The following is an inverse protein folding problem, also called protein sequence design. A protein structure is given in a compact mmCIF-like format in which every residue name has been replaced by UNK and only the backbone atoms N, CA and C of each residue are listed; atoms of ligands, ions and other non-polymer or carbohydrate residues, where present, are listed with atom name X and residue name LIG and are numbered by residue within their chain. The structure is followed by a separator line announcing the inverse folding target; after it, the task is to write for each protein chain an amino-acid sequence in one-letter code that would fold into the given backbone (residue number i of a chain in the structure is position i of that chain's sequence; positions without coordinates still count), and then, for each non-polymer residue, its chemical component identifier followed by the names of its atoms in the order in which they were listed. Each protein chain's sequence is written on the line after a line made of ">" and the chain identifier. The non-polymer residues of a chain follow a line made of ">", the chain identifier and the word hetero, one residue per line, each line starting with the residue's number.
data_IF_762745858585
#
_entry.id   IF_762745858585
#
_cell.length_a   1.000
_cell.length_b   1.000
_cell.length_c   1.000
_cell.angle_alpha   90.00
_cell.angle_beta   90.00
_cell.angle_gamma   90.00
#
_symmetry.space_group_name_H-M   'P 1'
#
loop_
_entity.id
_entity.type
_entity.pdbx_description
1 polymer ?
#
# COMPACT_ATOMS: atom_id res chain seq x y z
N UNK A 1 21.76 -11.47 -9.83
CA UNK A 1 20.60 -11.40 -9.19
C UNK A 1 19.22 -10.86 -10.02
N UNK A 2 18.23 -11.48 -9.78
CA UNK A 2 16.97 -10.56 -10.19
C UNK A 2 16.87 -9.25 -9.72
N UNK A 3 15.67 -8.44 -9.97
CA UNK A 3 15.53 -6.78 -10.11
C UNK A 3 14.92 -6.97 -8.49
N UNK A 4 14.83 -6.48 -7.64
CA UNK A 4 14.21 -6.35 -6.90
C UNK A 4 12.72 -6.16 -7.28
N UNK A 5 11.95 -6.03 -6.72
CA UNK A 5 10.44 -5.62 -7.37
C UNK A 5 9.86 -5.13 -5.83
N UNK A 6 9.45 -3.44 -6.31
CA UNK A 6 8.84 -2.55 -5.24
C UNK A 6 7.61 -2.07 -5.78
N UNK A 7 6.73 -2.03 -4.57
CA UNK A 7 5.56 -1.71 -5.09
C UNK A 7 5.04 0.06 -4.44
N UNK A 8 5.08 0.86 -4.92
CA UNK A 8 4.58 2.07 -4.39
C UNK A 8 2.83 2.32 -4.28
N UNK A 9 2.20 2.23 -3.01
CA UNK A 9 1.47 2.12 -2.83
C UNK A 9 0.24 3.03 -2.55
N UNK A 10 -0.57 3.87 -3.29
CA UNK A 10 -1.36 4.79 -3.04
C UNK A 10 -2.98 4.72 -2.26
N UNK A 11 -2.48 5.33 -0.80
CA UNK A 11 -3.45 5.37 0.18
C UNK A 11 -4.50 5.37 0.10
N UNK A 12 -4.85 6.37 -0.37
CA UNK A 12 -6.33 7.31 -0.44
C UNK A 12 -7.33 7.26 -1.89
N UNK A 13 -8.84 6.99 -1.48
CA UNK A 13 -9.57 7.05 -2.73
C UNK A 13 -10.81 7.49 -3.19
N UNK A 14 -10.51 8.92 -2.19
CA UNK A 14 -11.73 9.93 -2.50
C UNK A 14 -11.19 10.57 -4.14
N UNK A 15 -12.47 10.64 -4.64
CA UNK A 15 -12.30 11.13 -6.15
C UNK A 15 -11.00 11.87 -6.17
N UNK A 16 -11.11 13.50 -5.34
CA UNK A 16 -10.54 14.82 -5.43
C UNK A 16 -9.05 14.54 -4.86
N UNK A 17 -8.83 13.32 -4.32
CA UNK A 17 -7.71 12.69 -3.45
C UNK A 17 -5.91 13.70 -4.35
N UNK A 18 -4.94 14.01 -3.37
CA UNK A 18 -3.53 14.24 -3.83
C UNK A 18 -3.06 13.03 -4.37
N UNK A 19 -3.06 12.36 -3.28
CA UNK A 19 -1.90 10.97 -3.47
C UNK A 19 -1.02 10.59 -4.34
N UNK A 20 -1.65 10.57 -5.91
CA UNK A 20 -1.01 10.44 -7.48
C UNK A 20 -0.19 11.25 -7.41
N UNK A 21 0.03 12.42 -7.19
CA UNK A 21 0.98 13.57 -7.33
C UNK A 21 2.29 12.70 -6.75
N UNK A 22 2.69 12.67 -5.52
CA UNK A 22 3.89 12.37 -4.58
C UNK A 22 4.10 10.58 -5.19
N UNK A 23 2.81 9.78 -5.25
CA UNK A 23 3.35 8.78 -5.70
C UNK A 23 4.20 8.86 -6.96
N UNK A 24 3.22 9.49 -8.49
CA UNK A 24 4.19 9.47 -9.35
C UNK A 24 5.57 10.31 -9.26
N UNK A 25 5.63 11.17 -8.21
CA UNK A 25 7.12 12.18 -8.33
C UNK A 25 8.15 10.89 -7.70
N UNK A 26 7.46 9.68 -6.58
CA UNK A 26 8.35 8.62 -6.22
C UNK A 26 8.85 7.84 -7.28
N UNK A 27 8.13 7.51 -8.20
CA UNK A 27 8.13 6.68 -9.07
C UNK A 27 8.89 7.26 -10.00
N UNK A 28 9.07 8.54 -10.37
CA UNK A 28 9.94 9.10 -11.06
C UNK A 28 11.57 8.65 -10.75
N UNK A 29 11.44 9.27 -8.91
CA UNK A 29 13.03 9.04 -8.18
C UNK A 29 13.28 7.43 -8.35
N UNK A 30 12.04 6.38 -8.50
CA UNK A 30 13.02 5.42 -8.42
C UNK A 30 12.93 4.69 -9.50
N UNK A 31 12.52 5.17 -10.52
CA UNK A 31 13.12 4.71 -11.90
C UNK A 31 14.37 5.02 -12.37
N UNK A 32 15.08 5.97 -11.66
CA UNK A 32 16.32 6.25 -11.98
C UNK A 32 17.06 4.93 -11.31
N UNK A 33 16.36 3.87 -10.63
CA UNK A 33 17.79 3.21 -10.31
C UNK A 33 17.49 1.98 -11.26
N UNK A 34 18.65 1.02 -11.55
CA UNK A 34 18.79 0.36 -12.28
C UNK A 34 19.16 -1.43 -11.67
N UNK A 35 19.33 -1.28 -9.94
CA UNK A 35 18.85 -2.11 -9.22
C UNK A 35 17.53 -2.74 -8.50
N UNK A 36 16.42 -2.01 -9.04
CA UNK A 36 14.83 -2.46 -8.38
C UNK A 36 13.93 -2.35 -9.95
N UNK A 37 12.94 -2.59 -9.82
CA UNK A 37 11.33 -2.21 -10.62
C UNK A 37 10.72 -1.93 -9.63
N UNK A 38 9.88 -0.63 -9.92
CA UNK A 38 8.67 -0.25 -9.53
C UNK A 38 7.44 -0.62 -10.10
N UNK A 39 6.00 -0.76 -9.44
CA UNK A 39 5.23 -0.69 -10.20
C UNK A 39 4.03 0.16 -8.95
N UNK A 40 2.97 1.32 -9.69
CA UNK A 40 2.04 1.67 -9.01
C UNK A 40 1.26 0.77 -8.33
N UNK A 41 0.72 0.79 -7.08
CA UNK A 41 -0.74 -0.05 -6.65
C UNK A 41 -1.86 0.95 -6.28
N UNK A 42 -2.70 1.19 -6.78
CA UNK A 42 -3.83 2.31 -6.17
C UNK A 42 -4.78 1.29 -5.58
N UNK A 43 -5.68 1.64 -4.65
CA UNK A 43 -6.19 0.89 -3.57
C UNK A 43 -7.80 1.32 -3.96
N UNK A 44 -7.62 2.61 -5.06
CA UNK A 44 -8.67 2.73 -6.14
C UNK A 44 -9.36 1.60 -6.66
N UNK A 45 -8.20 0.68 -6.94
CA UNK A 45 -8.32 -0.76 -7.87
C UNK A 45 -8.88 -1.80 -7.22
N UNK A 46 -8.70 -1.34 -5.89
CA UNK A 46 -8.77 -2.64 -4.94
C UNK A 46 -10.45 -2.63 -4.01
N UNK A 47 -11.20 -2.02 -4.53
CA UNK A 47 -12.68 -1.39 -3.73
C UNK A 47 -13.03 -2.14 -2.59
N UNK A 48 -11.90 -2.74 -2.13
CA UNK A 48 -12.33 -3.73 -0.88
C UNK A 48 -13.60 -3.58 0.26
N UNK A 49 -14.42 -4.57 0.68
CA UNK A 49 -15.08 -4.27 1.75
C UNK A 49 -14.34 -3.72 2.78
N UNK A 50 -14.97 -3.50 3.95
CA UNK A 50 -14.50 -3.17 5.43
C UNK A 50 -13.88 -4.70 6.23
N UNK A 51 -13.08 -5.04 6.66
CA UNK A 51 -12.37 -6.45 7.19
C UNK A 51 -13.42 -7.12 8.06
N UNK A 52 -13.94 -8.00 7.27
CA UNK A 52 -15.27 -9.06 7.69
C UNK A 52 -14.76 -10.39 7.77
N UNK A 53 -13.74 -10.44 7.31
CA UNK A 53 -13.24 -12.32 7.39
C UNK A 53 -12.93 -12.65 8.78
N UNK A 54 -13.07 -14.43 8.51
CA UNK A 54 -13.32 -15.17 10.04
C UNK A 54 -11.87 -14.28 10.62
N UNK A 55 -10.94 -14.17 9.93
CA UNK A 55 -9.38 -14.44 10.57
C UNK A 55 -8.83 -13.31 9.81
N UNK A 56 -7.30 -13.44 9.68
CA UNK A 56 -6.60 -12.86 9.05
C UNK A 56 -6.15 -13.78 8.42
N UNK A 57 -5.50 -13.65 7.00
CA UNK A 57 -5.30 -14.99 6.04
C UNK A 57 -3.82 -15.76 6.05
N UNK A 58 -3.24 -15.33 7.59
CA UNK A 58 -2.28 -15.97 8.16
C UNK A 58 -2.98 -17.00 8.88
N UNK A 59 -4.25 -17.08 9.09
CA UNK A 59 -4.85 -18.19 10.41
C UNK A 59 -6.20 -18.83 9.09
N UNK A 60 -7.09 -18.22 8.53
CA UNK A 60 -7.76 -18.82 7.63
C UNK A 60 -7.96 -18.12 5.98
N UNK A 61 -7.93 -18.89 5.13
CA UNK A 61 -8.52 -18.46 3.82
C UNK A 61 -9.30 -17.01 3.42
N UNK A 62 -8.89 -16.19 3.14
CA UNK A 62 -9.51 -15.26 2.76
C UNK A 62 -10.52 -15.46 1.92
N UNK A 63 -12.10 -15.13 1.82
CA UNK A 63 -13.36 -15.73 0.64
C UNK A 63 -13.77 -14.40 -0.07
N UNK A 64 -13.36 -13.41 0.42
CA UNK A 64 -13.18 -12.17 -0.75
C UNK A 64 -12.44 -11.92 -1.84
N UNK A 65 -13.20 -12.02 -2.71
CA UNK A 65 -12.30 -11.98 -4.37
C UNK A 65 -11.46 -10.97 -4.30
N UNK A 66 -12.02 -9.38 -4.07
CA UNK A 66 -10.92 -8.22 -3.87
C UNK A 66 -9.77 -8.39 -3.58
N UNK A 67 -10.11 -9.13 -1.86
CA UNK A 67 -8.88 -9.13 -1.12
C UNK A 67 -8.03 -10.06 -1.56
N UNK A 68 -8.60 -11.17 -2.07
CA UNK A 68 -7.64 -12.23 -2.84
C UNK A 68 -6.94 -11.69 -4.07
N UNK A 69 -7.45 -10.88 -4.58
CA UNK A 69 -6.66 -9.86 -5.72
C UNK A 69 -5.25 -8.82 -5.01
N UNK A 70 -5.90 -8.51 -4.14
CA UNK A 70 -4.86 -7.76 -3.39
C UNK A 70 -3.65 -8.64 -3.03
N UNK A 71 -4.01 -9.62 -1.92
CA UNK A 71 -2.95 -10.53 -1.64
C UNK A 71 -2.35 -10.75 -2.98
N UNK A 72 -3.00 -11.62 -3.60
CA UNK A 72 -2.12 -11.91 -4.79
C UNK A 72 -1.07 -10.92 -5.41
N UNK A 73 -1.66 -9.79 -5.24
CA UNK A 73 -0.48 -8.90 -6.04
C UNK A 73 0.13 -8.10 -5.16
N UNK A 74 0.41 -8.65 -4.06
CA UNK A 74 1.46 -7.31 -3.10
C UNK A 74 1.94 -8.50 -2.76
N UNK A 75 1.92 -9.80 -2.76
CA UNK A 75 3.00 -11.17 -3.16
C UNK A 75 4.04 -11.28 -3.69
N UNK A 76 3.85 -10.47 -4.94
CA UNK A 76 4.39 -10.32 -5.99
C UNK A 76 6.07 -9.31 -5.37
N UNK A 77 5.95 -8.72 -4.49
CA UNK A 77 6.54 -7.63 -4.87
C UNK A 77 7.62 -8.17 -3.45
N UNK A 78 8.76 -7.14 -3.19
CA UNK A 78 10.15 -7.66 -2.44
C UNK A 78 9.59 -6.57 -1.58
N UNK A 79 9.77 -5.48 -1.77
CA UNK A 79 9.56 -4.60 -0.29
C UNK A 79 8.51 -3.06 -0.92
N UNK A 80 8.04 -2.37 -0.42
CA UNK A 80 6.74 -1.74 -0.79
C UNK A 80 7.18 -0.03 0.05
N UNK A 81 6.66 0.76 -1.11
CA UNK A 81 6.54 2.77 -0.39
C UNK A 81 5.35 2.97 -0.15
N UNK A 82 4.73 3.12 1.06
CA UNK A 82 3.13 3.41 1.01
C UNK A 82 3.47 5.29 1.03
N UNK A 83 2.25 5.54 -0.13
CA UNK A 83 2.51 6.78 0.00
C UNK A 83 0.90 7.63 0.42
N UNK A 84 1.09 8.31 1.81
CA UNK A 84 -0.21 7.96 2.89
C UNK A 84 -0.53 9.49 3.22
N UNK A 85 -1.95 9.69 3.15
CA UNK A 85 -2.22 10.98 3.59
C UNK A 85 -2.43 10.90 5.16
N UNK A 86 -2.82 11.61 6.09
CA UNK A 86 -2.56 12.00 7.83
C UNK A 86 -4.11 12.32 7.45
N UNK A 87 -5.06 11.55 7.91
CA UNK A 87 -6.58 11.38 7.94
C UNK A 87 -6.89 11.50 9.56
N UNK A 88 -7.35 12.81 10.25
CA UNK A 88 -7.94 12.89 11.24
C UNK A 88 -6.67 12.26 12.60
N UNK A 89 -5.39 13.02 12.55
CA UNK A 89 -4.30 12.32 12.85
C UNK A 89 -3.85 10.76 12.97
N UNK A 90 -3.65 10.33 11.85
CA UNK A 90 -3.75 8.60 11.59
C UNK A 90 -3.77 8.45 9.73
N UNK A 91 -2.94 7.33 10.03
CA UNK A 91 -3.33 6.78 8.85
C UNK A 91 -4.84 6.48 7.69
N UNK A 92 -5.23 6.35 6.92
CA UNK A 92 -6.38 6.54 6.15
C UNK A 92 -7.04 5.07 6.34
N UNK A 93 -8.15 5.30 6.89
CA UNK A 93 -8.92 3.72 7.32
C UNK A 93 -8.57 3.09 5.67
N UNK A 94 -8.84 3.08 4.96
CA UNK A 94 -8.86 2.49 3.55
C UNK A 94 -7.17 1.68 3.23
N UNK A 95 -6.30 2.27 3.73
CA UNK A 95 -4.62 1.63 4.25
C UNK A 95 -4.89 0.83 5.17
N UNK A 96 -5.19 1.05 6.28
CA UNK A 96 -5.51 -0.13 7.17
C UNK A 96 -6.39 -1.06 6.55
N UNK A 97 -7.67 -0.87 6.13
CA UNK A 97 -8.01 -1.77 6.12
C UNK A 97 -7.24 -2.94 5.04
N UNK A 98 -6.64 -1.95 4.08
CA UNK A 98 -5.97 -3.17 3.00
C UNK A 98 -5.06 -3.77 3.53
N UNK A 99 -4.01 -3.14 4.92
CA UNK A 99 -3.03 -3.90 5.52
C UNK A 99 -3.90 -5.37 5.99
N UNK A 100 -5.22 -5.11 6.64
CA UNK A 100 -5.84 -6.14 7.93
C UNK A 100 -6.17 -7.11 6.76
N UNK A 101 -6.45 -6.87 5.22
CA UNK A 101 -6.72 -8.09 4.69
C UNK A 101 -5.46 -9.06 4.21
N UNK A 102 -4.10 -8.49 4.26
CA UNK A 102 -3.33 -9.02 4.06
C UNK A 102 -2.46 -9.16 4.78
N UNK A 103 -1.59 -10.52 5.25
CA UNK A 103 -0.57 -10.38 6.24
C UNK A 103 0.79 -10.75 5.75
N UNK A 104 0.94 -12.38 5.41
CA UNK A 104 1.97 -13.18 4.87
C UNK A 104 2.63 -12.47 4.34
N UNK A 105 1.92 -11.58 3.33
CA UNK A 105 2.83 -10.64 2.00
C UNK A 105 3.44 -9.96 2.33
N UNK A 106 3.36 -9.02 3.92
CA UNK A 106 4.35 -8.30 3.68
C UNK A 106 5.33 -8.94 5.24
N UNK A 107 4.98 -10.39 5.22
CA UNK A 107 6.23 -10.40 6.91
C UNK A 107 7.53 -10.51 6.01
N UNK A 108 8.45 -9.89 7.13
CA UNK A 108 10.30 -9.67 6.59
C UNK A 108 10.41 -8.93 5.17
N UNK A 109 9.48 -8.31 4.53
CA UNK A 109 9.62 -7.33 3.83
C UNK A 109 9.86 -5.94 4.21
N UNK A 110 10.79 -5.38 3.37
CA UNK A 110 11.12 -3.67 3.74
C UNK A 110 10.35 -2.75 3.07
N UNK A 111 9.84 -1.69 4.51
CA UNK A 111 8.35 -1.27 4.18
C UNK A 111 9.07 0.50 4.06
N UNK A 112 8.82 1.48 3.29
CA UNK A 112 9.32 3.30 3.51
C UNK A 112 8.07 3.86 3.29
N UNK A 113 7.92 5.04 4.04
CA UNK A 113 6.63 5.79 3.94
C UNK A 113 6.90 7.20 3.48
N UNK A 114 6.14 7.85 2.71
CA UNK A 114 5.95 8.74 1.96
C UNK A 114 4.28 9.76 2.31
N UNK A 115 4.80 10.46 3.91
CA UNK A 115 3.45 11.33 4.01
C UNK A 115 3.61 12.41 3.64
N UNK A 116 1.90 12.90 3.57
CA UNK A 116 1.71 14.32 2.91
C UNK A 116 0.50 14.35 4.59
N UNK A 117 0.25 15.94 4.20
CA UNK A 117 -0.85 16.49 5.15
C UNK A 117 -0.12 17.60 5.87
N UNK A 118 -1.20 17.96 7.06
CA UNK A 118 -1.04 19.60 7.61
C UNK A 118 0.38 19.61 8.53
N UNK A 119 0.86 18.24 8.98
CA UNK A 119 2.57 18.19 9.85
C UNK A 119 3.26 17.16 8.90
N UNK A 120 2.95 16.97 7.12
CA UNK A 120 3.96 16.56 6.60
C UNK A 120 3.53 14.84 6.70
N UNK A 121 2.44 14.49 7.35
CA UNK A 121 2.50 13.29 7.40
C UNK A 121 2.93 12.80 8.21
N UNK A 122 3.70 13.05 9.05
CA UNK A 122 4.30 12.45 10.31
C UNK A 122 3.25 11.65 11.20
N UNK A 123 2.44 11.98 11.63
CA UNK A 123 1.37 10.92 12.31
C UNK A 123 0.66 9.77 11.52
N UNK A 124 0.51 9.28 10.26
CA UNK A 124 0.25 8.66 9.50
C UNK A 124 1.03 7.60 9.46
N UNK A 125 2.44 8.26 9.80
CA UNK A 125 3.50 7.00 9.54
C UNK A 125 4.46 6.68 11.58
N UNK A 126 3.86 7.33 12.23
CA UNK A 126 3.83 7.16 13.81
C UNK A 126 4.17 5.63 13.72
#
# INVERSE_FOLDING_TARGET
>A
MSKLKIAIVISTTRATRFGHKPAEWVKTIAAERSDMTVELLDLRDYPMPFFDEVASNAWAPTTNEVAQRWQKKVAEFDGYIFVTAEYNHSMPAVLKNALDYAYPEWVKKAAAFVGYGAVGGSRAVE
#
